data_IF_302531101485
#
_entry.id   IF_302531101485
#
_cell.length_a   1.000
_cell.length_b   1.000
_cell.length_c   1.000
_cell.angle_alpha   90.00
_cell.angle_beta   90.00
_cell.angle_gamma   90.00
#
_symmetry.space_group_name_H-M   'P 1'
#
loop_
_entity.id
_entity.type
_entity.pdbx_description
1 polymer ?
#
# COMPACT_ATOMS: atom_id res chain seq x y z
N UNK A 1 43.99 26.60 14.05
CA UNK A 1 44.34 25.72 12.42
C UNK A 1 42.64 24.26 12.40
N UNK A 2 41.84 24.98 12.23
CA UNK A 2 40.83 23.82 12.28
C UNK A 2 40.63 23.86 11.00
N UNK A 3 41.19 23.54 9.68
CA UNK A 3 41.12 23.95 8.07
C UNK A 3 41.46 22.40 7.56
N UNK A 4 41.62 21.30 8.11
CA UNK A 4 41.55 20.02 7.65
C UNK A 4 40.33 19.13 7.75
N UNK A 5 39.18 19.68 8.97
CA UNK A 5 38.43 18.84 8.67
C UNK A 5 37.33 18.76 7.91
N UNK A 6 37.30 20.25 6.83
CA UNK A 6 36.38 19.85 5.86
C UNK A 6 36.56 19.22 4.01
N UNK A 7 37.48 18.70 4.54
CA UNK A 7 38.50 17.92 3.36
C UNK A 7 37.95 16.43 3.18
N UNK A 8 36.97 16.64 4.33
CA UNK A 8 36.78 14.61 4.45
C UNK A 8 34.80 14.44 4.43
N UNK A 9 34.58 15.77 3.36
CA UNK A 9 32.97 15.52 3.61
C UNK A 9 33.24 15.06 1.67
N UNK A 10 33.64 14.49 1.16
CA UNK A 10 33.29 13.99 -0.02
C UNK A 10 31.93 12.84 0.08
N UNK A 11 30.63 13.66 0.03
CA UNK A 11 29.91 13.12 -0.45
C UNK A 11 29.65 12.45 -1.89
N UNK A 12 29.66 11.19 -2.47
CA UNK A 12 30.34 10.27 -3.24
C UNK A 12 28.55 10.16 -3.57
N UNK A 13 28.21 11.65 -4.24
CA UNK A 13 27.23 11.43 -4.80
C UNK A 13 26.56 10.04 -6.13
N UNK A 14 27.36 9.06 -6.14
CA UNK A 14 27.21 8.38 -7.75
C UNK A 14 26.79 7.07 -6.78
N UNK A 15 26.16 6.87 -5.89
CA UNK A 15 24.93 5.94 -5.63
C UNK A 15 23.49 6.07 -5.33
N UNK A 16 22.68 7.04 -6.15
CA UNK A 16 21.30 7.08 -6.21
C UNK A 16 21.26 6.47 -7.51
N UNK A 17 21.50 5.33 -7.63
CA UNK A 17 21.01 4.29 -8.37
C UNK A 17 19.24 3.63 -8.60
N UNK A 18 18.56 4.52 -9.05
CA UNK A 18 17.50 4.48 -9.62
C UNK A 18 16.09 4.06 -8.15
N UNK A 19 16.00 5.09 -7.81
CA UNK A 19 14.81 5.44 -6.58
C UNK A 19 13.59 5.80 -8.04
N UNK A 20 13.63 5.61 -8.85
CA UNK A 20 12.18 5.57 -9.62
C UNK A 20 11.40 5.46 -8.92
N UNK A 21 10.42 6.78 -8.59
CA UNK A 21 8.98 6.91 -8.17
C UNK A 21 8.49 6.76 -9.69
N UNK A 22 7.08 6.11 -9.62
CA UNK A 22 6.53 5.93 -10.47
C UNK A 22 5.84 7.24 -10.83
N UNK A 23 5.61 7.89 -12.02
CA UNK A 23 5.31 8.92 -12.54
C UNK A 23 3.98 8.72 -11.84
N UNK A 24 3.82 9.83 -11.04
CA UNK A 24 2.18 10.65 -10.53
C UNK A 24 1.23 10.71 -11.66
N UNK A 25 1.13 10.57 -13.24
CA UNK A 25 0.47 10.37 -13.94
C UNK A 25 0.48 8.72 -14.69
N UNK A 26 1.12 7.98 -13.81
CA UNK A 26 0.98 6.40 -14.32
C UNK A 26 -0.90 6.17 -14.10
N UNK A 27 -1.71 5.48 -14.84
CA UNK A 27 -2.94 5.47 -14.64
C UNK A 27 -2.82 3.71 -14.26
N UNK A 28 -2.76 3.40 -13.30
CA UNK A 28 -2.81 1.99 -13.07
C UNK A 28 -3.97 1.77 -13.19
N UNK A 29 -4.76 0.65 -14.11
CA UNK A 29 -5.92 -0.02 -14.26
C UNK A 29 -6.49 -1.07 -12.89
N UNK A 30 -7.37 -1.09 -12.94
CA UNK A 30 -8.09 -2.02 -12.00
C UNK A 30 -7.10 -1.32 -10.52
N UNK A 31 -7.32 -1.80 -9.06
CA UNK A 31 -7.11 -1.78 -8.04
C UNK A 31 -5.60 -1.02 -8.10
N UNK A 32 -5.19 0.62 -7.17
CA UNK A 32 -4.00 1.30 -7.17
C UNK A 32 -3.11 0.59 -6.64
N UNK A 33 -3.52 -0.53 -5.80
CA UNK A 33 -2.42 -1.21 -5.06
C UNK A 33 -2.11 -2.57 -5.45
N UNK A 34 -2.51 -3.20 -6.91
CA UNK A 34 -2.31 -4.23 -7.04
C UNK A 34 -1.11 -4.32 -7.14
N UNK A 35 0.15 -3.46 -7.74
CA UNK A 35 1.69 -3.87 -8.06
C UNK A 35 2.28 -3.40 -6.36
N UNK A 36 1.70 -3.45 -5.35
CA UNK A 36 2.71 -3.70 -4.47
C UNK A 36 1.86 -4.45 -3.17
N UNK A 37 0.92 -5.07 -3.68
CA UNK A 37 0.01 -5.85 -2.52
C UNK A 37 -0.12 -7.08 -2.76
N UNK A 38 0.57 -7.99 -1.70
CA UNK A 38 1.12 -9.48 -1.42
C UNK A 38 -0.09 -9.97 -1.68
N UNK A 39 -1.67 -9.82 -1.73
CA UNK A 39 -2.22 -10.94 -1.67
C UNK A 39 -3.22 -10.66 -3.20
N UNK A 40 -2.52 -10.16 -4.53
CA UNK A 40 -3.34 -9.34 -4.99
C UNK A 40 -4.01 -10.73 -6.12
N UNK A 41 -4.84 -10.42 -6.22
CA UNK A 41 -5.74 -11.29 -7.59
C UNK A 41 -5.78 -10.90 -8.62
N UNK A 42 -6.10 -11.86 -9.79
CA UNK A 42 -6.23 -11.04 -11.24
C UNK A 42 -7.11 -10.41 -11.07
N UNK A 43 -8.27 -10.48 -10.64
CA UNK A 43 -9.62 -9.58 -10.51
C UNK A 43 -8.78 -8.30 -10.03
N UNK A 44 -7.48 -7.54 -9.34
CA UNK A 44 -7.31 -6.21 -9.31
C UNK A 44 -6.29 -6.23 -9.96
N UNK A 45 -6.34 -6.26 -11.43
CA UNK A 45 -5.33 -5.72 -12.67
C UNK A 45 -6.43 -5.02 -12.89
N UNK A 46 -7.67 -5.72 -12.98
CA UNK A 46 -8.79 -5.33 -14.54
C UNK A 46 -9.75 -4.54 -13.48
N UNK A 47 -10.18 -4.61 -12.43
CA UNK A 47 -11.12 -3.97 -11.79
C UNK A 47 -10.84 -3.23 -10.56
N UNK A 48 -11.55 -1.91 -10.32
CA UNK A 48 -11.68 -1.08 -9.63
C UNK A 48 -12.46 -1.54 -8.18
N UNK A 49 -11.98 -2.14 -7.17
CA UNK A 49 -12.83 -2.50 -6.45
C UNK A 49 -13.98 -1.61 -5.44
N UNK A 50 -15.35 -1.54 -5.33
CA UNK A 50 -16.31 -1.38 -4.52
C UNK A 50 -15.63 -0.73 -3.47
N UNK A 51 -16.22 0.14 -2.57
CA UNK A 51 -16.02 0.78 -1.61
C UNK A 51 -16.87 0.18 -0.43
N UNK A 52 -16.90 -0.04 0.55
CA UNK A 52 -17.49 -0.81 1.60
C UNK A 52 -17.51 -0.59 3.01
N UNK A 53 -18.32 -0.70 3.89
CA UNK A 53 -18.06 -0.03 5.01
C UNK A 53 -17.52 -1.81 5.42
N UNK A 54 -16.99 -1.58 6.40
CA UNK A 54 -16.22 -2.80 7.29
C UNK A 54 -16.53 -2.67 8.48
N UNK A 55 -16.53 -1.52 9.76
CA UNK A 55 -16.25 -1.64 11.10
C UNK A 55 -17.34 -0.50 11.07
N UNK A 56 -17.86 0.53 10.63
CA UNK A 56 -18.67 1.22 10.40
C UNK A 56 -18.66 1.86 8.65
N UNK A 57 -20.13 3.10 8.73
CA UNK A 57 -19.82 3.60 7.73
C UNK A 57 -18.80 4.44 7.71
N UNK A 58 -18.90 5.03 8.25
CA UNK A 58 -17.26 5.48 8.17
C UNK A 58 -15.59 4.63 8.01
N UNK A 59 -15.67 3.60 8.40
CA UNK A 59 -14.77 3.04 7.91
C UNK A 59 -14.85 1.48 7.03
N UNK A 60 -14.30 2.23 5.52
CA UNK A 60 -14.18 1.98 4.68
C UNK A 60 -13.43 1.48 4.14
N UNK A 61 -13.27 -0.08 3.09
CA UNK A 61 -12.57 -0.56 2.41
C UNK A 61 -12.69 -0.58 0.92
N UNK A 62 -11.95 -0.47 0.29
CA UNK A 62 -12.33 -0.97 -1.54
C UNK A 62 -10.96 -2.28 -1.44
N UNK A 63 -11.66 -3.19 -1.17
CA UNK A 63 -10.90 -4.58 -1.20
C UNK A 63 -11.64 -5.44 -1.95
N UNK A 64 -11.24 -6.28 -3.08
CA UNK A 64 -12.18 -7.31 -3.89
C UNK A 64 -12.21 -8.69 -2.73
N UNK A 65 -11.05 -8.55 -1.68
CA UNK A 65 -11.40 -10.10 -0.75
C UNK A 65 -12.10 -9.54 0.23
N UNK A 66 -13.12 -8.01 0.54
CA UNK A 66 -14.12 -7.33 1.24
C UNK A 66 -15.53 -7.79 0.56
N UNK A 67 -16.14 -8.54 1.31
CA UNK A 67 -17.47 -8.36 0.70
C UNK A 67 -18.54 -8.19 1.91
N UNK A 68 -19.62 -7.54 1.80
CA UNK A 68 -20.52 -7.24 2.65
C UNK A 68 -21.00 -8.18 3.76
N UNK A 69 -20.83 -9.37 3.47
CA UNK A 69 -20.84 -10.30 4.86
C UNK A 69 -19.79 -10.43 5.66
N UNK A 70 -18.60 -10.09 5.17
CA UNK A 70 -16.94 -10.62 5.84
C UNK A 70 -16.45 -9.16 6.34
N UNK A 71 -16.62 -8.10 5.52
CA UNK A 71 -16.72 -6.18 6.27
C UNK A 71 -17.26 -6.59 7.77
N UNK A 72 -18.97 -6.41 7.38
CA UNK A 72 -19.97 -6.51 8.32
C UNK A 72 -19.59 -7.22 9.71
N UNK A 73 -19.32 -8.61 9.36
CA UNK A 73 -18.90 -9.19 10.68
C UNK A 73 -17.67 -9.33 11.33
N UNK A 74 -16.90 -8.48 10.87
CA UNK A 74 -15.56 -7.89 12.02
C UNK A 74 -16.21 -6.60 12.92
N UNK A 75 -17.80 -6.25 12.67
CA UNK A 75 -18.40 -4.90 13.65
C UNK A 75 -17.82 -5.59 15.01
N UNK A 76 -18.69 -7.56 14.80
CA UNK A 76 -19.33 -7.87 15.94
C UNK A 76 -17.98 -8.98 16.71
N UNK A 77 -17.25 -9.15 16.13
CA UNK A 77 -16.25 -9.90 16.30
C UNK A 77 -15.04 -8.92 17.24
N UNK A 78 -15.28 -7.94 16.99
CA UNK A 78 -14.12 -6.86 17.66
C UNK A 78 -13.07 -7.08 17.69
N UNK A 79 -12.29 -7.58 16.89
CA UNK A 79 -10.99 -7.68 16.49
C UNK A 79 -10.09 -6.83 16.33
N UNK A 80 -8.95 -6.07 16.64
CA UNK A 80 -8.67 -4.94 15.66
C UNK A 80 -6.76 -5.59 15.06
N UNK A 81 -6.79 -6.55 15.40
CA UNK A 81 -5.68 -7.30 14.81
C UNK A 81 -5.46 -7.94 13.39
N UNK A 82 -7.00 -7.88 12.79
CA UNK A 82 -7.07 -8.64 11.61
C UNK A 82 -6.48 -8.73 10.43
N UNK A 83 -4.66 -8.81 10.55
CA UNK A 83 -4.05 -9.22 9.65
C UNK A 83 -4.23 -10.37 9.08
N UNK A 84 -4.59 -10.33 7.65
CA UNK A 84 -4.71 -11.71 6.89
C UNK A 84 -3.41 -12.17 6.66
N UNK A 85 -2.90 -13.50 7.46
CA UNK A 85 -1.81 -13.93 7.46
C UNK A 85 -2.09 -15.04 6.11
N UNK A 86 -2.06 -15.40 4.69
CA UNK A 86 -1.64 -16.32 4.01
C UNK A 86 -1.04 -17.44 4.33
N UNK A 87 -1.41 -19.06 5.00
CA UNK A 87 -0.44 -20.13 5.30
C UNK A 87 0.25 -20.22 3.72
#
# INVERSE_FOLDING_TARGET
MCLYTVYSIQTTDELFHSFHLPSPTEVISGCPFHARCPIAIDRCRTEVPRLLGVTSPEHQSACHLVTAENGASRISQGDPNLVYHPS
#
